data_IF_581427217897
#
_entry.id   IF_581427217897
#
_cell.length_a   1.000
_cell.length_b   1.000
_cell.length_c   1.000
_cell.angle_alpha   90.00
_cell.angle_beta   90.00
_cell.angle_gamma   90.00
#
_symmetry.space_group_name_H-M   'P 1'
#
loop_
_entity.id
_entity.type
_entity.pdbx_description
1 polymer ?
#
# COMPACT_ATOMS: atom_id res chain seq x y z
N UNK A 1 45.89 -4.09 27.27
CA UNK A 1 44.73 -3.25 27.73
C UNK A 1 43.44 -2.97 26.34
N UNK A 2 42.44 -3.56 26.36
CA UNK A 2 41.46 -3.22 25.07
C UNK A 2 39.83 -3.48 25.80
N UNK A 3 39.16 -2.75 25.94
CA UNK A 3 37.57 -3.42 25.76
C UNK A 3 36.93 -2.88 24.23
N UNK A 4 36.09 -3.91 24.03
CA UNK A 4 35.84 -4.10 22.49
C UNK A 4 34.07 -2.89 22.35
N UNK A 5 34.13 -2.50 21.11
CA UNK A 5 33.00 -1.48 20.46
C UNK A 5 31.59 -2.62 20.80
N UNK A 6 30.50 -2.20 21.41
CA UNK A 6 29.55 -3.73 21.31
C UNK A 6 28.90 -3.54 20.15
N UNK A 7 29.15 -4.38 19.35
CA UNK A 7 28.13 -5.00 18.84
C UNK A 7 26.88 -4.90 18.72
N UNK A 8 25.64 -3.76 19.20
CA UNK A 8 24.69 -4.04 19.26
C UNK A 8 24.48 -4.71 18.37
N UNK A 9 23.87 -6.40 18.41
CA UNK A 9 23.10 -7.12 18.40
C UNK A 9 21.50 -6.28 18.25
N UNK A 10 20.85 -6.13 16.59
CA UNK A 10 19.95 -5.91 16.38
C UNK A 10 19.10 -7.48 17.06
N UNK A 11 18.56 -6.94 18.15
CA UNK A 11 17.92 -7.94 19.06
C UNK A 11 16.68 -8.02 17.86
N UNK A 12 16.79 -9.12 17.10
CA UNK A 12 15.18 -10.10 16.18
C UNK A 12 14.32 -9.79 17.57
N UNK A 13 13.12 -9.09 17.28
CA UNK A 13 11.85 -9.24 18.00
C UNK A 13 11.67 -10.38 18.43
N UNK A 14 11.00 -10.77 19.66
CA UNK A 14 11.12 -12.23 20.25
C UNK A 14 10.12 -12.79 19.17
N UNK A 15 10.44 -14.26 18.77
CA UNK A 15 8.90 -14.48 17.85
C UNK A 15 7.68 -14.16 18.30
N UNK A 16 7.31 -14.15 20.01
CA UNK A 16 6.16 -14.39 20.11
C UNK A 16 5.56 -12.76 20.14
N UNK A 17 6.76 -11.57 19.85
CA UNK A 17 5.77 -10.11 19.37
C UNK A 17 5.85 -10.18 18.07
N UNK A 18 6.43 -11.12 17.53
CA UNK A 18 5.93 -11.58 16.03
C UNK A 18 4.56 -11.93 15.50
N UNK A 19 4.49 -13.23 15.91
CA UNK A 19 3.33 -13.87 16.07
C UNK A 19 2.27 -13.19 16.59
N UNK A 20 2.75 -12.27 17.70
CA UNK A 20 0.83 -11.34 18.34
C UNK A 20 1.25 -10.07 17.06
N UNK A 21 1.78 -10.19 16.51
CA UNK A 21 1.28 -8.99 15.32
C UNK A 21 1.10 -9.44 14.26
N UNK A 22 1.23 -10.67 13.92
CA UNK A 22 0.61 -11.50 13.03
C UNK A 22 -0.60 -12.34 13.44
N UNK A 23 -1.03 -12.68 14.31
CA UNK A 23 -2.10 -12.96 15.26
C UNK A 23 -3.13 -11.83 15.14
N UNK A 24 -2.31 -10.25 15.69
CA UNK A 24 -3.66 -9.44 15.45
C UNK A 24 -3.44 -8.26 13.70
N UNK A 25 -2.88 -8.32 13.32
CA UNK A 25 -2.99 -8.81 11.92
C UNK A 25 -3.73 -9.61 11.17
N UNK A 26 -4.06 -10.85 11.75
CA UNK A 26 -4.63 -11.73 10.90
C UNK A 26 -5.88 -11.66 11.43
N UNK A 27 -6.47 -11.21 12.89
CA UNK A 27 -7.65 -10.73 12.96
C UNK A 27 -7.97 -9.60 12.56
N UNK A 28 -7.06 -8.37 11.96
CA UNK A 28 -7.55 -7.27 11.55
C UNK A 28 -7.83 -7.33 9.94
N UNK A 29 -6.66 -8.78 9.27
CA UNK A 29 -6.79 -8.67 7.92
C UNK A 29 -8.22 -9.56 7.57
N UNK A 30 -9.01 -10.13 8.73
CA UNK A 30 -9.87 -11.53 8.34
C UNK A 30 -11.04 -9.81 7.40
N UNK A 31 -11.46 -11.31 6.25
CA UNK A 31 -12.55 -10.50 5.41
C UNK A 31 -13.74 -10.29 6.18
N UNK A 32 -13.79 -10.83 7.41
CA UNK A 32 -14.61 -10.31 8.32
C UNK A 32 -14.98 -9.25 8.81
N UNK A 33 -13.37 -7.99 8.31
CA UNK A 33 -13.37 -6.64 9.27
C UNK A 33 -13.69 -5.54 7.82
N UNK A 34 -13.79 -6.39 6.88
CA UNK A 34 -13.96 -5.38 5.60
C UNK A 34 -12.44 -4.35 5.11
N UNK A 35 -12.66 -3.26 4.67
CA UNK A 35 -11.91 -2.79 3.56
C UNK A 35 -10.65 -2.27 5.26
N UNK A 36 -11.36 -2.10 5.70
CA UNK A 36 -9.95 -1.33 7.15
C UNK A 36 -9.11 -2.07 8.01
N UNK A 37 -9.22 -3.56 7.52
CA UNK A 37 -8.32 -4.46 7.87
C UNK A 37 -7.13 -4.90 6.51
N UNK A 38 -7.29 -4.30 5.64
CA UNK A 38 -6.89 -4.74 4.08
C UNK A 38 -5.52 -2.98 4.21
N UNK A 39 -6.14 -2.09 4.16
CA UNK A 39 -5.39 -1.33 4.51
C UNK A 39 -4.15 -0.91 5.52
N UNK A 40 -3.58 -1.56 6.00
CA UNK A 40 -2.71 -1.89 6.98
C UNK A 40 -1.55 -2.70 5.96
N UNK A 41 -2.08 -3.84 5.54
CA UNK A 41 -1.07 -4.75 4.51
C UNK A 41 -1.11 -4.06 3.29
N UNK A 42 -1.62 -2.94 3.20
CA UNK A 42 -1.53 -2.59 1.73
C UNK A 42 0.09 -1.04 1.95
N UNK A 43 -0.42 -0.87 3.50
CA UNK A 43 0.56 -0.26 3.81
C UNK A 43 1.91 -0.53 4.00
N UNK A 44 1.81 -1.57 4.71
CA UNK A 44 2.95 -2.60 4.67
C UNK A 44 3.97 -3.21 3.06
N UNK A 45 2.84 -3.37 2.19
CA UNK A 45 3.75 -3.43 0.99
C UNK A 45 3.78 -2.30 0.10
N UNK A 46 3.26 -0.85 0.28
CA UNK A 46 3.87 -0.25 -0.04
C UNK A 46 5.42 0.34 0.49
N UNK A 47 5.12 0.78 1.96
CA UNK A 47 6.67 0.41 2.35
C UNK A 47 7.78 -0.26 2.26
N UNK A 48 7.42 -1.72 2.06
CA UNK A 48 8.32 -2.96 1.35
C UNK A 48 9.07 -2.53 0.28
N UNK A 49 8.19 -1.94 -0.86
CA UNK A 49 8.38 -1.53 -2.42
C UNK A 49 9.49 0.14 -2.29
N UNK A 50 9.07 0.99 -1.30
CA UNK A 50 9.82 1.94 -1.03
C UNK A 50 11.25 1.48 -0.54
N UNK A 51 11.56 0.38 0.37
CA UNK A 51 12.45 0.04 0.63
C UNK A 51 13.31 -0.28 -0.13
N UNK A 52 13.14 -0.98 -1.47
CA UNK A 52 14.27 -1.16 -2.60
C UNK A 52 14.75 0.50 -2.89
N UNK A 53 14.40 2.02 -2.58
CA UNK A 53 15.04 2.55 -2.95
C UNK A 53 16.04 3.27 -2.40
N UNK A 54 16.22 2.79 -1.57
CA UNK A 54 17.57 2.27 -0.35
C UNK A 54 18.77 1.57 -0.70
N UNK A 55 17.99 0.59 -1.95
CA UNK A 55 19.63 -0.20 -2.53
C UNK A 55 19.54 -0.14 -3.82
N UNK A 56 18.37 0.49 -4.61
CA UNK A 56 18.49 0.19 -5.93
C UNK A 56 18.55 1.82 -6.77
N UNK A 57 18.49 1.98 -7.94
CA UNK A 57 17.80 3.11 -8.49
C UNK A 57 16.72 3.38 -8.52
N UNK A 58 15.67 4.20 -7.80
CA UNK A 58 14.29 4.75 -8.21
C UNK A 58 14.20 4.45 -9.28
N UNK A 59 14.76 5.01 -10.31
CA UNK A 59 14.26 5.05 -11.97
C UNK A 59 13.89 3.89 -12.89
N UNK A 60 14.06 3.00 -12.10
CA UNK A 60 14.47 1.55 -12.45
C UNK A 60 13.12 0.46 -12.12
N UNK A 61 12.86 0.74 -10.72
CA UNK A 61 11.88 -0.01 -10.07
C UNK A 61 10.32 0.36 -9.76
N UNK A 62 9.95 1.73 -10.04
CA UNK A 62 8.73 2.49 -9.90
C UNK A 62 7.57 1.64 -10.54
N UNK A 63 6.81 1.41 -9.65
CA UNK A 63 5.60 0.60 -10.73
C UNK A 63 4.24 1.88 -9.95
N UNK A 64 4.16 3.19 -11.05
CA UNK A 64 3.50 3.99 -10.37
C UNK A 64 2.16 3.75 -10.22
N UNK A 65 0.91 2.83 -10.98
CA UNK A 65 0.14 2.04 -10.70
C UNK A 65 -0.03 1.49 -10.39
N UNK A 66 0.75 0.66 -9.58
CA UNK A 66 0.68 -0.16 -8.00
C UNK A 66 0.84 0.69 -6.88
N UNK A 67 1.12 1.61 -6.91
CA UNK A 67 1.58 2.99 -5.97
C UNK A 67 0.24 3.19 -5.79
N UNK A 68 -0.19 3.87 -6.86
CA UNK A 68 -1.55 4.39 -6.94
C UNK A 68 -2.88 3.48 -6.39
N UNK A 69 -3.12 2.43 -6.65
CA UNK A 69 -3.95 1.40 -5.93
C UNK A 69 -3.56 1.46 -4.48
N UNK A 70 -2.50 0.90 -4.19
CA UNK A 70 -2.30 0.97 -2.80
C UNK A 70 -2.49 2.39 -1.58
N UNK A 71 -1.86 3.34 -2.47
CA UNK A 71 -2.30 4.67 -1.60
C UNK A 71 -3.93 4.90 -1.44
N UNK A 72 -4.96 4.53 -2.16
CA UNK A 72 -6.43 4.37 -2.31
C UNK A 72 -6.98 3.21 -1.75
N UNK A 73 -5.57 1.91 -1.43
CA UNK A 73 -6.42 1.38 -0.49
C UNK A 73 -5.78 1.54 1.45
N UNK A 74 -5.10 2.59 1.51
CA UNK A 74 -4.89 3.44 2.41
C UNK A 74 -5.51 4.60 3.05
N UNK A 75 -6.03 5.27 1.96
CA UNK A 75 -7.02 6.15 2.22
C UNK A 75 -8.28 5.53 2.85
N UNK A 76 -8.76 6.88 3.64
CA UNK A 76 -10.15 6.92 3.95
C UNK A 76 -11.46 6.81 2.57
N UNK A 77 -11.47 6.10 2.46
CA UNK A 77 -12.95 6.00 1.60
C UNK A 77 -13.90 7.11 1.89
N UNK A 78 -14.31 7.49 3.12
CA UNK A 78 -14.79 8.85 3.63
C UNK A 78 -14.41 10.49 3.06
N UNK A 79 -13.04 9.83 2.23
CA UNK A 79 -12.05 11.20 1.92
C UNK A 79 -11.57 11.27 0.63
N UNK A 80 -11.97 10.92 -0.34
CA UNK A 80 -11.60 11.17 -1.57
C UNK A 80 -10.67 11.81 -1.88
N UNK A 81 -9.14 11.31 -2.15
CA UNK A 81 -7.97 12.16 -2.38
C UNK A 81 -7.77 12.92 -3.24
N UNK A 82 -7.47 14.41 -3.51
CA UNK A 82 -6.81 14.90 -4.66
C UNK A 82 -5.81 14.14 -5.45
N UNK A 83 -6.04 14.09 -7.10
CA UNK A 83 -4.95 13.37 -7.82
C UNK A 83 -4.06 13.51 -7.70
N UNK A 84 -3.77 14.81 -7.61
CA UNK A 84 -2.14 15.53 -7.25
C UNK A 84 -1.83 15.82 -6.12
N UNK A 85 -2.63 15.39 -4.73
CA UNK A 85 -2.16 15.16 -4.01
C UNK A 85 -1.53 13.81 -3.47
N UNK A 86 -1.70 12.80 -4.25
CA UNK A 86 -1.51 10.85 -4.08
C UNK A 86 -0.36 11.26 -3.18
N UNK A 87 -0.09 10.24 -2.04
CA UNK A 87 1.29 10.02 -1.74
C UNK A 87 2.12 9.51 -2.43
N UNK A 88 2.75 9.11 -3.58
CA UNK A 88 3.32 8.18 -4.33
C UNK A 88 4.69 8.79 -4.97
N UNK A 89 5.42 7.93 -5.01
CA UNK A 89 6.91 8.34 -5.32
C UNK A 89 7.09 8.48 -7.06
N UNK A 90 6.35 9.65 -7.34
CA UNK A 90 6.68 9.27 -8.69
C UNK A 90 6.06 11.17 -9.24
N UNK A 91 6.28 11.96 -9.91
CA UNK A 91 6.26 13.05 -10.78
C UNK A 91 4.54 13.06 -10.87
N UNK A 92 4.06 14.24 -11.19
CA UNK A 92 2.59 13.94 -11.15
C UNK A 92 2.07 14.02 -12.39
N UNK A 93 2.95 14.49 -13.51
CA UNK A 93 2.70 14.16 -14.99
C UNK A 93 2.54 12.51 -15.30
N UNK A 94 3.67 11.75 -14.27
CA UNK A 94 3.81 10.33 -14.56
C UNK A 94 2.41 9.95 -13.78
N UNK A 95 1.71 10.03 -12.77
CA UNK A 95 0.78 9.68 -12.03
C UNK A 95 -0.59 9.89 -13.11
N UNK A 96 -1.08 10.94 -13.31
CA UNK A 96 -1.51 10.96 -14.21
C UNK A 96 -1.82 10.34 -15.46
N UNK A 97 -0.57 9.87 -16.46
CA UNK A 97 -0.55 8.68 -17.15
C UNK A 97 -1.43 7.33 -16.45
N UNK A 98 -0.68 7.27 -15.36
CA UNK A 98 -0.89 6.12 -15.14
C UNK A 98 -2.71 5.81 -14.24
N UNK A 99 -2.88 7.05 -13.83
CA UNK A 99 -4.38 7.27 -13.52
C UNK A 99 -4.89 6.59 -14.56
N UNK A 100 -4.61 7.83 -16.11
CA UNK A 100 -5.88 7.33 -17.23
C UNK A 100 -5.60 6.30 -17.97
N UNK A 101 -4.48 5.16 -17.44
CA UNK A 101 -4.40 3.78 -17.99
C UNK A 101 -5.69 2.54 -16.74
N UNK A 102 -5.38 3.06 -15.52
CA UNK A 102 -6.42 2.48 -14.61
C UNK A 102 -7.57 2.72 -14.71
N UNK A 103 -8.06 3.94 -15.00
CA UNK A 103 -9.54 4.35 -15.14
C UNK A 103 -9.87 3.45 -16.91
N UNK A 104 -9.44 3.84 -17.83
CA UNK A 104 -9.44 2.52 -19.19
C UNK A 104 -9.93 1.02 -18.39
N UNK A 105 -8.75 0.71 -17.39
CA UNK A 105 -8.48 -0.96 -16.89
C UNK A 105 -9.82 -0.78 -16.26
N UNK A 106 -10.73 0.47 -15.79
CA UNK A 106 -11.93 -0.07 -14.61
C UNK A 106 -11.92 0.03 -13.39
N UNK A 107 -10.31 -0.27 -12.97
CA UNK A 107 -9.94 -0.19 -11.71
C UNK A 107 -10.04 1.03 -11.02
N UNK A 108 -9.97 2.31 -11.14
CA UNK A 108 -10.39 3.40 -10.63
C UNK A 108 -11.33 4.51 -11.59
N UNK A 109 -11.75 5.53 -10.43
CA UNK A 109 -12.64 6.06 -11.03
C UNK A 109 -12.44 7.63 -10.65
N UNK A 110 -12.35 9.22 -11.43
CA UNK A 110 -12.31 10.34 -11.29
C UNK A 110 -12.77 10.87 -11.76
N UNK A 111 -13.37 11.96 -11.03
CA UNK A 111 -14.25 13.12 -10.96
C UNK A 111 -13.60 14.55 -11.03
N UNK A 112 -14.18 15.68 -11.24
CA UNK A 112 -14.16 16.92 -10.47
C UNK A 112 -14.42 17.20 -9.60
N UNK A 113 -13.77 17.52 -8.45
CA UNK A 113 -13.96 18.24 -7.31
C UNK A 113 -15.71 19.22 -7.02
N UNK A 114 -16.49 18.47 -6.29
CA UNK A 114 -17.85 19.49 -6.38
C UNK A 114 -17.70 21.29 -5.99
N UNK A 115 -16.58 21.13 -4.96
CA UNK A 115 -16.25 22.59 -4.30
C UNK A 115 -15.20 23.11 -5.51
N UNK A 116 -14.40 22.37 -5.98
CA UNK A 116 -12.95 23.52 -6.83
C UNK A 116 -13.19 22.34 -8.21
N UNK A 117 -14.11 22.68 -8.86
CA UNK A 117 -12.91 22.44 -10.61
C UNK A 117 -12.06 22.33 -11.24
N UNK A 118 -11.17 22.52 -10.48
CA UNK A 118 -10.10 22.78 -10.84
C UNK A 118 -9.48 21.73 -10.11
N UNK A 119 -9.67 20.81 -9.41
CA UNK A 119 -9.26 19.84 -8.45
C UNK A 119 -9.97 18.60 -9.20
N UNK A 120 -9.28 17.29 -9.46
CA UNK A 120 -9.78 16.29 -9.78
C UNK A 120 -9.30 15.03 -8.33
N UNK A 121 -10.83 14.34 -7.93
CA UNK A 121 -10.76 13.53 -6.92
C UNK A 121 -10.73 12.16 -7.51
N UNK A 122 -10.15 11.24 -6.92
CA UNK A 122 -10.21 9.90 -7.27
C UNK A 122 -10.02 9.06 -6.32
N UNK A 123 -10.78 7.27 -6.39
CA UNK A 123 -10.96 6.26 -5.85
C UNK A 123 -10.49 4.76 -6.67
N UNK A 124 -10.81 3.90 -5.87
CA UNK A 124 -10.94 2.84 -6.41
C UNK A 124 -12.42 2.75 -7.30
N UNK A 125 -12.45 2.30 -8.08
CA UNK A 125 -13.81 1.98 -8.95
C UNK A 125 -14.45 0.62 -7.66
N UNK A 126 -16.24 0.51 -7.60
CA UNK A 126 -16.18 -0.52 -7.13
C UNK A 126 -15.32 -2.32 -7.44
N UNK A 127 -15.32 -2.05 -8.68
CA UNK A 127 -14.56 -3.61 -9.29
C UNK A 127 -12.90 -3.77 -9.01
N UNK A 128 -12.46 -2.69 -8.72
CA UNK A 128 -11.30 -2.01 -8.51
C UNK A 128 -11.14 -2.69 -7.00
N UNK A 129 -11.94 -2.21 -6.10
CA UNK A 129 -12.17 -2.54 -4.84
C UNK A 129 -12.52 -3.68 -4.14
N UNK A 130 -13.12 -4.40 -5.08
CA UNK A 130 -13.23 -5.83 -5.20
C UNK A 130 -12.11 -6.31 -5.16
N UNK A 131 -11.03 -6.27 -6.49
CA UNK A 131 -10.18 -6.65 -6.79
C UNK A 131 -9.12 -6.89 -5.86
N UNK A 132 -8.90 -5.54 -5.32
CA UNK A 132 -7.97 -5.28 -4.65
C UNK A 132 -8.00 -6.15 -2.93
N UNK A 133 -9.11 -5.90 -2.52
CA UNK A 133 -9.61 -6.99 -2.03
C UNK A 133 -9.31 -8.55 -1.78
N UNK A 134 -9.63 -9.18 -3.31
CA UNK A 134 -9.15 -10.26 -3.37
C UNK A 134 -7.45 -10.34 -3.15
N UNK A 135 -7.22 -9.48 -3.89
CA UNK A 135 -5.36 -9.62 -4.15
C UNK A 135 -5.16 -9.54 -2.66
N UNK A 136 -5.38 -8.21 -1.48
CA UNK A 136 -4.93 -8.46 -0.64
C UNK A 136 -4.81 -9.46 0.46
N UNK A 137 -5.97 -9.89 0.20
CA UNK A 137 -6.82 -11.33 1.17
C UNK A 137 -5.29 -12.65 0.92
N UNK A 138 -5.15 -12.56 -0.31
CA UNK A 138 -4.17 -13.77 -0.57
C UNK A 138 -2.91 -13.61 -0.33
N UNK A 139 -2.58 -12.23 -0.34
CA UNK A 139 -1.22 -12.22 0.02
C UNK A 139 -1.01 -12.23 1.51
N UNK A 140 -2.37 -11.93 2.30
CA UNK A 140 -2.52 -11.86 3.53
C UNK A 140 -2.25 -13.88 3.75
N UNK A 141 -3.24 -14.56 3.43
CA UNK A 141 -3.09 -15.90 3.51
C UNK A 141 -1.81 -16.54 3.32
N UNK A 142 -0.88 -16.11 2.64
CA UNK A 142 0.54 -16.20 1.51
C UNK A 142 1.52 -16.14 2.65
N UNK A 143 1.29 -14.76 3.56
CA UNK A 143 2.41 -14.39 4.35
C UNK A 143 1.87 -15.36 6.02
N UNK A 144 1.28 -15.72 6.10
CA UNK A 144 0.38 -16.55 7.53
C UNK A 144 0.81 -17.77 7.49
N UNK A 145 0.76 -18.45 5.96
CA UNK A 145 1.51 -20.06 5.82
C UNK A 145 2.73 -19.95 5.55
N UNK A 146 3.09 -21.13 6.94
CA UNK A 146 4.65 -20.93 6.96
C UNK A 146 5.13 -21.97 5.65
N UNK A 147 5.85 -20.91 5.02
CA UNK A 147 6.05 -21.57 4.05
C UNK A 147 7.06 -22.42 3.64
N UNK A 148 6.74 -24.11 3.19
CA UNK A 148 7.24 -25.41 3.09
C UNK A 148 8.79 -25.15 2.80
#
# INVERSE_FOLDING_TARGET
MKPERPEQLRSEPPLDDLLRRLIAADRALSPAHGRAGLGALAALLAKERRARDAYFNPALFGEPAWDILLALCIGDDSHCPALSALPIPSPTSTAHRHVMKLQEAGQVEVWNDPMDMRRRRIALSPAGAEAMQAYLAEIALTRALPRL
#
